data_IF_576481387229
#
_entry.id   IF_576481387229
#
_cell.length_a   1.000
_cell.length_b   1.000
_cell.length_c   1.000
_cell.angle_alpha   90.00
_cell.angle_beta   90.00
_cell.angle_gamma   90.00
#
_symmetry.space_group_name_H-M   'P 1'
#
loop_
_entity.id
_entity.type
_entity.pdbx_description
1 polymer ?
#
# COMPACT_ATOMS: atom_id res chain seq x y z
N UNK A 1 -2.37 0.26 23.71
CA UNK A 1 -1.16 0.67 23.19
C UNK A 1 -1.10 0.12 22.03
N UNK A 2 -1.78 0.61 20.30
CA UNK A 2 -1.31 0.22 19.28
C UNK A 2 -0.08 -0.33 18.88
N UNK A 3 0.50 -0.79 18.31
CA UNK A 3 2.34 -1.33 18.25
C UNK A 3 2.37 -0.13 17.20
N UNK A 4 1.56 0.21 15.79
CA UNK A 4 1.65 1.98 15.07
C UNK A 4 2.02 3.32 15.77
N UNK A 5 1.65 3.22 17.33
CA UNK A 5 2.02 4.18 18.01
C UNK A 5 3.47 3.96 18.75
N UNK A 6 3.87 2.85 18.74
CA UNK A 6 5.18 2.63 19.34
C UNK A 6 6.17 2.45 18.17
N UNK A 7 5.93 2.19 16.90
CA UNK A 7 6.70 1.90 16.07
C UNK A 7 6.11 2.73 14.78
N UNK A 8 6.39 4.08 14.03
CA UNK A 8 5.57 4.84 13.46
C UNK A 8 6.74 4.82 12.21
N UNK A 9 5.41 4.27 10.85
CA UNK A 9 5.78 3.78 9.93
C UNK A 9 6.59 5.20 8.89
N UNK A 10 7.90 5.25 8.36
CA UNK A 10 8.33 6.53 7.79
C UNK A 10 7.46 6.88 6.81
N UNK A 11 7.20 5.86 5.83
CA UNK A 11 6.08 6.67 4.63
C UNK A 11 5.86 5.09 4.20
N UNK A 12 4.34 5.64 3.37
CA UNK A 12 3.42 4.25 2.59
C UNK A 12 2.85 5.10 1.23
N UNK A 13 3.63 4.82 0.22
CA UNK A 13 3.05 4.51 -1.00
C UNK A 13 1.50 3.89 -1.50
N UNK A 14 0.40 4.82 -1.71
CA UNK A 14 -0.54 4.12 -1.88
C UNK A 14 -0.62 3.93 -3.50
N UNK A 15 -1.57 2.85 -3.76
CA UNK A 15 -2.32 2.95 -5.23
C UNK A 15 -3.50 4.43 -5.46
N UNK A 16 -3.56 5.20 -6.40
CA UNK A 16 -4.57 6.18 -6.44
C UNK A 16 -5.98 5.41 -7.20
N UNK A 17 -5.38 4.36 -7.99
CA UNK A 17 -6.45 3.50 -8.65
C UNK A 17 -6.87 1.59 -7.97
N UNK A 18 -7.49 1.32 -8.05
CA UNK A 18 -7.18 0.15 -7.90
C UNK A 18 -6.83 -0.82 -9.55
N UNK A 19 -6.48 -1.78 -9.10
CA UNK A 19 -5.74 -2.43 -10.61
C UNK A 19 -6.35 -3.96 -10.30
N UNK A 20 -6.55 -4.46 -11.70
CA UNK A 20 -7.28 -5.81 -11.92
C UNK A 20 -5.92 -6.84 -12.23
N UNK A 21 -5.82 -7.09 -11.03
CA UNK A 21 -4.52 -8.40 -11.42
C UNK A 21 -4.99 -9.68 -12.16
N UNK A 22 -5.07 -9.83 -13.53
CA UNK A 22 -5.13 -11.24 -14.26
C UNK A 22 -4.77 -12.24 -13.94
N UNK A 23 -5.47 -13.22 -13.33
CA UNK A 23 -4.76 -14.55 -13.24
C UNK A 23 -4.69 -15.19 -14.70
N UNK A 24 -3.00 -15.65 -14.66
CA UNK A 24 -2.77 -15.89 -15.71
C UNK A 24 -2.35 -15.02 -17.39
N UNK A 25 -2.23 -13.55 -16.99
CA UNK A 25 -2.50 -12.75 -18.12
C UNK A 25 -3.60 -12.47 -18.63
N UNK A 26 -4.89 -13.15 -18.22
CA UNK A 26 -6.29 -13.02 -19.03
C UNK A 26 -7.24 -12.54 -18.32
N UNK A 27 -6.69 -10.86 -18.69
CA UNK A 27 -7.20 -9.89 -18.30
C UNK A 27 -8.79 -9.33 -18.41
N UNK A 28 -9.41 -10.20 -19.31
CA UNK A 28 -10.98 -9.99 -19.93
C UNK A 28 -11.88 -11.24 -19.04
N UNK A 29 -11.50 -12.19 -18.94
CA UNK A 29 -12.03 -13.47 -18.22
C UNK A 29 -11.78 -13.12 -16.97
N UNK A 30 -10.97 -12.66 -16.58
CA UNK A 30 -11.09 -12.23 -14.77
C UNK A 30 -11.55 -11.09 -14.54
N UNK A 31 -12.80 -10.16 -14.24
CA UNK A 31 -13.40 -9.20 -14.12
C UNK A 31 -13.28 -9.41 -12.38
N UNK A 32 -11.96 -9.31 -12.17
CA UNK A 32 -11.71 -9.50 -10.73
C UNK A 32 -11.31 -8.40 -9.60
N UNK A 33 -12.51 -7.94 -9.00
CA UNK A 33 -12.39 -7.17 -7.39
C UNK A 33 -10.75 -6.74 -7.40
N UNK A 34 -10.85 -5.16 -7.80
CA UNK A 34 -10.57 -3.81 -7.64
C UNK A 34 -9.67 -4.04 -6.50
N UNK A 35 -7.77 -4.60 -6.54
CA UNK A 35 -7.29 -4.48 -5.42
C UNK A 35 -6.56 -3.05 -5.17
N UNK A 36 -6.89 -2.56 -4.09
CA UNK A 36 -5.75 -1.43 -3.16
C UNK A 36 -4.12 -2.03 -2.83
N UNK A 37 -3.38 -1.60 -3.76
CA UNK A 37 -1.96 -2.01 -3.53
C UNK A 37 -1.21 -0.93 -2.79
N UNK A 38 -0.42 -0.87 -1.05
CA UNK A 38 0.02 -0.30 -0.87
C UNK A 38 1.61 -0.80 -0.60
N UNK A 39 2.93 0.60 -0.26
CA UNK A 39 3.96 0.05 0.31
C UNK A 39 4.40 0.16 1.41
N UNK A 40 4.66 -0.40 2.58
CA UNK A 40 4.93 0.45 3.49
C UNK A 40 7.02 0.46 3.71
N UNK A 41 7.49 1.21 4.61
CA UNK A 41 8.29 1.58 4.60
C UNK A 41 8.57 1.97 6.35
N UNK A 42 9.69 0.87 7.22
CA UNK A 42 9.80 1.32 8.52
C UNK A 42 11.35 1.71 8.34
N UNK A 43 11.30 2.67 9.37
CA UNK A 43 13.15 2.71 9.67
C UNK A 43 13.01 2.83 11.06
N UNK A 44 14.34 2.04 11.76
CA UNK A 44 14.35 1.77 12.98
C UNK A 44 14.70 3.16 13.79
N UNK A 45 14.09 3.45 14.80
CA UNK A 45 13.96 4.83 15.70
C UNK A 45 13.41 6.24 14.82
N UNK A 46 12.44 5.45 14.34
CA UNK A 46 11.65 6.62 13.36
C UNK A 46 10.87 7.06 14.34
N UNK A 47 11.07 8.52 14.55
CA UNK A 47 10.52 9.44 15.26
C UNK A 47 9.37 10.76 14.87
N UNK A 48 9.15 10.87 13.81
CA UNK A 48 8.79 11.64 12.55
C UNK A 48 7.17 11.23 12.46
N UNK A 49 6.78 11.99 12.12
CA UNK A 49 5.14 12.18 11.20
C UNK A 49 5.10 11.02 9.92
N UNK A 50 4.24 10.05 10.16
CA UNK A 50 4.29 9.33 8.69
C UNK A 50 3.61 9.77 7.60
N UNK A 51 4.39 9.95 6.45
CA UNK A 51 4.03 10.31 5.00
C UNK A 51 3.62 9.18 4.45
N UNK A 52 1.76 10.31 3.67
CA UNK A 52 1.57 9.23 2.73
C UNK A 52 1.97 9.64 1.25
N UNK A 53 1.65 8.93 0.18
CA UNK A 53 2.04 9.32 -1.06
C UNK A 53 1.21 8.45 -2.02
N UNK A 54 0.38 8.94 -2.71
CA UNK A 54 -0.20 8.49 -3.66
C UNK A 54 0.48 8.10 -5.05
N UNK A 55 0.53 7.22 -5.58
CA UNK A 55 1.67 6.67 -6.76
C UNK A 55 0.09 5.89 -7.99
N UNK A 56 0.34 6.08 -9.26
CA UNK A 56 -0.57 5.50 -9.96
C UNK A 56 -2.09 5.57 -10.30
#
# INVERSE_FOLDING_TARGET
MSYLKKYPIKKVYVFSKRLNCAKNAEFEKYKSNAIAFAWFIWEVGYTGITQLKWIL
#
